data_IF_738633887660
#
_entry.id   IF_738633887660
#
_cell.length_a   1.000
_cell.length_b   1.000
_cell.length_c   1.000
_cell.angle_alpha   90.00
_cell.angle_beta   90.00
_cell.angle_gamma   90.00
#
_symmetry.space_group_name_H-M   'P 1'
#
loop_
_entity.id
_entity.type
_entity.pdbx_description
1 polymer ?
#
# COMPACT_ATOMS: atom_id res chain seq x y z
N UNK A 1 22.96 3.04 -7.19
CA UNK A 1 22.30 1.48 -7.69
C UNK A 1 21.35 0.86 -6.90
N UNK A 2 22.81 0.55 -5.30
CA UNK A 2 22.46 -0.42 -4.06
C UNK A 2 21.79 0.54 -2.84
N UNK A 3 22.30 1.87 -2.89
CA UNK A 3 21.81 2.61 -1.96
C UNK A 3 20.47 2.97 -2.12
N UNK A 4 19.97 3.13 -3.47
CA UNK A 4 18.59 3.61 -3.92
C UNK A 4 17.20 2.29 -3.62
N UNK A 5 18.18 1.00 -3.94
CA UNK A 5 17.42 -0.45 -3.81
C UNK A 5 16.87 -0.27 -2.32
N UNK A 6 17.99 -0.08 -1.30
CA UNK A 6 17.67 -0.27 0.06
C UNK A 6 16.93 0.43 0.64
N UNK A 7 17.06 1.91 0.10
CA UNK A 7 16.06 2.94 0.43
C UNK A 7 14.65 3.00 -0.14
N UNK A 8 13.89 1.77 -1.35
CA UNK A 8 13.27 1.29 -1.85
C UNK A 8 12.57 0.10 -0.53
N UNK A 9 13.44 -0.50 -0.63
CA UNK A 9 13.24 -1.69 0.64
C UNK A 9 12.23 -1.11 1.72
N UNK A 10 13.64 -0.26 2.90
CA UNK A 10 13.69 0.12 3.87
C UNK A 10 12.21 1.13 4.06
N UNK A 11 12.42 2.12 3.15
CA UNK A 11 10.87 2.91 2.64
C UNK A 11 9.75 2.15 3.01
N UNK A 12 10.08 1.18 2.23
CA UNK A 12 8.23 -0.32 1.75
C UNK A 12 8.07 -0.65 2.89
N UNK A 13 9.08 -1.01 4.12
CA UNK A 13 9.45 -2.35 4.83
C UNK A 13 8.82 -1.32 6.24
N UNK A 14 9.27 0.15 6.49
CA UNK A 14 8.84 1.17 7.18
C UNK A 14 7.45 1.09 7.17
N UNK A 15 6.61 1.68 5.36
CA UNK A 15 5.36 1.98 5.49
C UNK A 15 4.18 0.66 5.77
N UNK A 16 4.38 -0.62 5.37
CA UNK A 16 4.53 -1.85 5.88
C UNK A 16 4.24 -2.10 7.48
N UNK A 17 4.77 -1.50 8.28
CA UNK A 17 4.96 -1.40 9.43
C UNK A 17 3.89 -0.54 10.12
N UNK A 18 3.65 0.66 9.55
CA UNK A 18 2.48 1.10 9.98
C UNK A 18 1.35 1.15 9.14
N UNK A 19 0.82 0.49 8.35
CA UNK A 19 -0.14 -0.35 8.03
C UNK A 19 -0.57 -1.47 7.93
N UNK A 20 0.49 -2.27 8.26
CA UNK A 20 0.18 -3.87 9.25
C UNK A 20 -0.30 -3.51 10.62
N UNK A 21 0.38 -2.33 11.74
CA UNK A 21 0.27 -2.29 12.78
C UNK A 21 -0.69 -1.84 12.80
N UNK A 22 -1.52 -0.48 12.42
CA UNK A 22 -2.70 -0.26 12.64
C UNK A 22 -3.64 -1.20 12.36
N UNK A 23 -3.60 -1.48 11.50
CA UNK A 23 -4.55 -2.77 11.55
C UNK A 23 -4.97 -3.80 12.57
N UNK A 24 -2.96 -4.37 13.26
CA UNK A 24 -3.69 -5.09 14.27
C UNK A 24 -4.25 -4.60 15.51
N UNK A 25 -3.75 -3.32 15.96
CA UNK A 25 -4.30 -2.30 16.36
C UNK A 25 -5.75 -2.27 16.42
N UNK A 26 -6.31 -2.17 15.42
CA UNK A 26 -7.84 -1.50 15.13
C UNK A 26 -8.51 -2.86 15.33
N UNK A 27 -8.08 -4.34 15.15
CA UNK A 27 -8.55 -5.67 14.98
C UNK A 27 -7.98 -6.68 15.88
N UNK A 28 -6.65 -6.67 16.20
CA UNK A 28 -6.39 -7.67 17.65
C UNK A 28 -7.45 -7.29 19.46
N UNK A 29 -7.29 -8.43 19.91
CA UNK A 29 -7.72 -8.61 20.96
C UNK A 29 -6.79 -7.85 22.12
N UNK A 30 -7.04 -6.84 22.80
CA UNK A 30 -6.78 -6.22 24.12
C UNK A 30 -5.55 -5.17 23.51
N UNK A 31 -5.63 -4.56 22.28
CA UNK A 31 -4.80 -3.54 22.02
C UNK A 31 -5.41 -2.33 22.57
N UNK A 32 -4.71 -1.44 22.64
CA UNK A 32 -5.21 -0.13 23.19
C UNK A 32 -6.24 0.93 21.96
N UNK A 33 -5.91 0.79 21.04
CA UNK A 33 -6.94 1.08 19.94
C UNK A 33 -7.52 0.14 19.46
N UNK A 34 -8.18 -1.10 19.79
CA UNK A 34 -9.01 -2.14 19.23
C UNK A 34 -10.59 -1.58 19.02
N UNK A 35 -10.81 -1.44 18.21
CA UNK A 35 -12.49 -0.61 17.77
C UNK A 35 -11.98 0.11 17.14
N UNK A 36 -11.06 1.28 16.68
CA UNK A 36 -10.97 2.37 16.34
C UNK A 36 -11.71 2.80 15.05
N UNK A 37 -11.48 1.55 14.64
CA UNK A 37 -12.36 1.77 13.56
C UNK A 37 -11.46 2.23 11.76
N UNK A 38 -11.56 2.42 10.95
CA UNK A 38 -11.01 2.92 9.48
C UNK A 38 -10.74 4.04 9.06
N UNK A 39 -10.84 4.91 10.05
CA UNK A 39 -10.45 6.47 9.67
C UNK A 39 -9.36 6.18 10.72
N UNK A 40 -9.17 6.01 11.71
CA UNK A 40 -7.99 5.82 12.53
C UNK A 40 -6.55 5.22 11.63
N UNK A 41 -6.70 4.45 11.11
CA UNK A 41 -6.23 3.41 10.46
C UNK A 41 -5.99 4.07 9.13
N UNK A 42 -7.00 4.52 8.43
CA UNK A 42 -6.38 5.56 6.89
C UNK A 42 -5.87 6.42 7.61
N UNK A 43 -6.12 7.25 8.09
CA UNK A 43 -5.05 8.48 8.70
C UNK A 43 -3.77 8.07 9.29
N UNK A 44 -3.68 6.77 9.67
CA UNK A 44 -2.07 6.19 10.22
C UNK A 44 -1.62 5.94 9.11
N UNK A 45 -2.17 5.67 7.47
CA UNK A 45 -1.82 5.04 6.39
C UNK A 45 -1.15 6.21 6.01
N UNK A 46 -2.05 7.17 5.82
CA UNK A 46 -1.72 8.88 5.35
C UNK A 46 -0.41 9.36 5.93
N UNK A 47 -0.19 9.49 7.06
CA UNK A 47 0.77 9.88 7.75
C UNK A 47 1.88 8.90 8.44
N UNK A 48 2.01 7.64 7.98
CA UNK A 48 2.46 6.86 7.99
C UNK A 48 3.79 6.96 6.79
N UNK A 49 2.82 6.94 5.30
CA UNK A 49 3.96 7.04 4.13
C UNK A 49 4.41 8.31 4.49
N UNK A 50 4.05 9.70 4.92
CA UNK A 50 4.73 10.77 5.28
C UNK A 50 5.70 10.55 5.99
N UNK A 51 5.95 10.19 6.72
CA UNK A 51 7.26 9.48 7.51
C UNK A 51 8.24 8.70 6.78
N UNK A 52 7.98 8.07 5.90
CA UNK A 52 8.80 7.28 5.22
C UNK A 52 9.05 8.35 4.25
N UNK A 53 8.83 8.97 3.44
CA UNK A 53 9.42 10.34 2.84
C UNK A 53 10.42 11.28 3.55
N UNK A 54 9.67 11.71 4.56
CA UNK A 54 10.44 12.52 5.52
C UNK A 54 12.18 11.41 6.24
N UNK A 55 11.68 10.32 5.92
CA UNK A 55 12.92 9.63 6.55
C UNK A 55 13.91 9.22 5.43
N UNK A 56 13.71 8.50 4.10
CA UNK A 56 14.49 8.00 2.72
C UNK A 56 14.12 9.52 1.88
N UNK A 57 13.41 10.40 1.91
CA UNK A 57 13.37 11.28 0.83
C UNK A 57 12.42 11.05 -0.37
N UNK A 58 12.14 11.91 -1.03
CA UNK A 58 11.02 12.59 -1.96
C UNK A 58 11.09 11.29 -3.63
N UNK A 59 12.47 10.53 -3.30
CA UNK A 59 12.41 9.79 -4.70
C UNK A 59 12.08 7.97 -4.39
N UNK A 60 11.76 7.87 -3.38
CA UNK A 60 10.97 6.50 -3.18
C UNK A 60 9.76 6.30 -3.63
N UNK A 61 9.63 5.68 -4.06
CA UNK A 61 8.43 5.18 -4.94
C UNK A 61 7.19 4.16 -3.44
N UNK A 62 8.06 3.29 -3.00
CA UNK A 62 7.40 2.38 -2.24
C UNK A 62 6.28 1.61 -2.90
N UNK A 63 6.03 1.58 -3.83
CA UNK A 63 4.79 1.22 -4.93
C UNK A 63 5.26 0.51 -6.20
N UNK A 64 5.33 -0.80 -6.62
CA UNK A 64 5.38 -0.99 -8.29
C UNK A 64 4.91 -0.33 -8.83
N UNK A 65 3.25 0.03 -9.20
CA UNK A 65 2.45 0.58 -9.66
C UNK A 65 2.92 2.21 -9.82
N UNK A 66 3.57 2.83 -8.79
CA UNK A 66 4.47 4.22 -9.06
C UNK A 66 5.57 4.05 -9.53
N UNK A 67 6.68 3.05 -9.48
CA UNK A 67 7.75 2.72 -10.49
C UNK A 67 6.98 2.62 -11.49
N UNK A 68 6.36 1.95 -12.15
CA UNK A 68 5.87 1.98 -13.39
C UNK A 68 5.43 3.34 -14.27
N UNK A 69 4.67 4.11 -13.30
CA UNK A 69 4.23 5.33 -13.50
C UNK A 69 5.58 6.21 -13.73
N UNK A 70 6.29 6.18 -12.69
CA UNK A 70 7.68 7.10 -13.13
C UNK A 70 8.61 6.41 -13.95
N UNK A 71 8.61 5.33 -14.55
CA UNK A 71 9.39 4.96 -15.88
C UNK A 71 8.63 5.62 -16.99
N UNK A 72 6.94 5.52 -16.95
CA UNK A 72 6.46 5.74 -18.48
C UNK A 72 7.04 7.56 -18.70
N UNK A 73 6.71 8.24 -17.82
CA UNK A 73 7.32 10.17 -17.26
C UNK A 73 8.57 10.11 -17.36
N UNK A 74 9.19 9.04 -17.74
CA UNK A 74 10.88 9.33 -17.84
C UNK A 74 11.35 9.95 -16.17
N UNK A 75 10.78 9.71 -15.18
CA UNK A 75 11.64 10.12 -14.07
C UNK A 75 12.49 8.86 -13.99
N UNK A 76 12.01 7.45 -13.91
CA UNK A 76 13.00 6.46 -13.27
C UNK A 76 13.56 5.40 -15.26
N UNK A 77 14.60 5.59 -14.96
CA UNK A 77 15.05 4.79 -15.93
C UNK A 77 14.48 3.52 -16.33
N UNK A 78 14.02 3.00 -17.43
CA UNK A 78 13.70 1.62 -17.29
C UNK A 78 14.12 0.32 -16.98
N UNK A 79 15.66 0.39 -16.42
CA UNK A 79 16.87 -0.45 -16.40
C UNK A 79 15.98 -0.69 -14.95
N UNK A 80 15.93 0.17 -13.98
CA UNK A 80 15.25 0.02 -12.74
C UNK A 80 13.96 -0.21 -12.57
N UNK A 81 13.21 -0.91 -13.45
CA UNK A 81 11.87 -0.71 -13.06
C UNK A 81 12.12 -1.83 -12.21
N UNK A 82 11.89 -3.28 -12.79
CA UNK A 82 12.30 -3.95 -12.14
C UNK A 82 12.87 -4.32 -10.66
N UNK A 83 13.96 -3.78 -11.07
CA UNK A 83 14.84 -4.08 -9.41
C UNK A 83 14.31 -3.34 -8.35
N UNK A 84 13.73 -1.63 -8.58
CA UNK A 84 12.63 -1.23 -7.41
C UNK A 84 11.31 -1.83 -7.18
N UNK A 85 10.51 -2.28 -8.23
CA UNK A 85 9.49 -3.03 -7.71
C UNK A 85 9.62 -3.92 -6.92
N UNK A 86 10.78 -4.86 -6.99
CA UNK A 86 11.32 -6.26 -6.27
C UNK A 86 11.80 -5.59 -4.88
N UNK A 87 12.69 -5.01 -4.98
CA UNK A 87 12.81 -4.39 -3.52
C UNK A 87 11.75 -3.63 -2.31
N UNK A 88 10.57 -3.10 -3.64
CA UNK A 88 9.32 -2.68 -2.67
C UNK A 88 8.40 -3.98 -2.10
N UNK A 89 8.91 -4.95 -3.26
CA UNK A 89 7.55 -6.00 -3.02
C UNK A 89 8.41 -7.08 -1.59
N UNK A 90 9.69 -7.11 -1.78
CA UNK A 90 10.43 -7.49 -0.20
C UNK A 90 10.09 -6.45 0.93
N UNK A 91 10.48 -5.21 0.41
CA UNK A 91 10.15 -4.57 1.67
C UNK A 91 8.99 -4.75 2.29
N UNK A 92 8.08 -5.07 1.48
CA UNK A 92 6.21 -5.08 1.95
C UNK A 92 6.55 -6.24 3.11
N UNK A 93 6.54 -7.59 2.55
CA UNK A 93 7.22 -8.67 3.03
C UNK A 93 7.80 -8.62 4.34
N UNK A 94 8.60 -8.22 4.40
CA UNK A 94 9.23 -8.06 5.82
C UNK A 94 8.73 -6.62 6.67
N UNK A 95 8.56 -5.93 6.19
CA UNK A 95 7.81 -5.07 7.10
C UNK A 95 6.57 -5.21 7.82
N UNK A 96 5.79 -6.75 7.38
CA UNK A 96 4.44 -6.94 7.49
C UNK A 96 5.28 -8.74 8.74
N UNK A 97 6.03 -8.83 8.44
CA UNK A 97 6.87 -9.67 9.78
C UNK A 97 7.07 -8.85 10.56
N UNK A 98 7.85 -8.17 10.27
CA UNK A 98 8.45 -7.25 11.87
C UNK A 98 7.23 -6.60 12.63
N UNK A 99 5.64 -6.57 11.55
CA UNK A 99 4.58 -5.91 12.42
C UNK A 99 3.81 -6.83 13.22
N UNK A 100 4.04 -8.31 12.25
CA UNK A 100 3.34 -9.34 13.43
C UNK A 100 3.90 -10.11 14.46
N UNK A 101 5.89 -9.59 14.07
CA UNK A 101 6.29 -9.89 15.23
C UNK A 101 6.31 -8.55 16.58
N UNK A 102 5.94 -7.40 16.12
CA UNK A 102 5.51 -6.86 17.62
C UNK A 102 4.04 -6.81 17.76
N UNK A 103 3.34 -7.54 17.29
CA UNK A 103 2.22 -8.05 18.01
C UNK A 103 1.77 -9.62 17.95
N UNK A 104 3.06 -9.97 18.08
CA UNK A 104 2.75 -11.47 18.74
C UNK A 104 1.86 -12.31 19.58
N UNK A 105 2.07 -11.41 20.64
CA UNK A 105 1.23 -11.62 22.00
C UNK A 105 -0.14 -11.51 21.82
N UNK A 106 -0.69 -10.33 21.42
CA UNK A 106 -2.04 -10.02 20.90
C UNK A 106 -2.53 -10.71 19.60
N UNK A 107 -1.75 -11.45 18.48
CA UNK A 107 -2.37 -12.70 17.78
C UNK A 107 -2.28 -13.78 18.36
N UNK A 108 -1.71 -14.18 19.73
CA UNK A 108 -1.78 -15.28 20.22
C UNK A 108 -3.49 -15.24 20.99
N UNK A 109 -3.19 -14.00 21.80
CA UNK A 109 -4.80 -13.66 22.10
C UNK A 109 -5.99 -13.35 21.51
N UNK A 110 -6.17 -13.63 20.46
CA UNK A 110 -6.73 -13.31 19.18
C UNK A 110 -7.04 -14.67 19.00
N UNK A 111 -6.62 -15.64 19.36
CA UNK A 111 -6.78 -17.33 18.71
C UNK A 111 -8.13 -17.78 19.16
N UNK A 112 -9.10 -18.07 18.33
CA UNK A 112 -10.47 -18.55 18.50
C UNK A 112 -10.89 -17.11 18.74
N UNK A 113 -10.74 -16.23 19.10
CA UNK A 113 -11.97 -14.82 19.25
C UNK A 113 -12.16 -14.00 18.29
N UNK A 114 -10.82 -14.15 17.28
CA UNK A 114 -11.53 -13.07 16.59
C UNK A 114 -11.29 -13.27 15.61
N UNK A 115 -12.21 -13.08 14.51
CA UNK A 115 -12.47 -13.86 13.32
C UNK A 115 -11.17 -13.88 12.19
N UNK A 116 -11.24 -15.30 12.08
CA UNK A 116 -10.09 -15.04 10.64
C UNK A 116 -9.77 -14.45 9.55
N UNK A 117 -11.06 -14.06 8.72
CA UNK A 117 -11.16 -13.01 7.97
C UNK A 117 -10.61 -12.11 7.93
N UNK A 118 -10.91 -11.35 9.37
CA UNK A 118 -10.70 -9.87 10.35
C UNK A 118 -8.98 -9.93 10.06
N UNK A 119 -8.47 -11.29 10.77
CA UNK A 119 -7.19 -11.17 10.70
C UNK A 119 -6.05 -11.35 9.76
N UNK A 120 -6.71 -12.30 8.42
CA UNK A 120 -6.29 -11.68 7.01
C UNK A 120 -6.24 -10.85 7.17
N UNK A 121 -7.19 -9.70 6.68
CA UNK A 121 -7.33 -8.32 6.15
C UNK A 121 -6.80 -7.26 7.11
N UNK A 122 -5.91 -7.56 8.40
CA UNK A 122 -4.68 -6.81 8.68
C UNK A 122 -3.49 -6.80 7.92
N UNK A 123 -3.24 -8.28 6.67
CA UNK A 123 -2.07 -7.89 6.01
C UNK A 123 -2.46 -7.45 4.64
N UNK A 124 -3.94 -7.70 4.13
CA UNK A 124 -4.11 -7.76 2.58
C UNK A 124 -5.48 -7.21 2.68
N UNK A 125 -5.75 -6.23 1.50
CA UNK A 125 -7.03 -5.67 0.67
C UNK A 125 -8.02 -6.91 0.26
N UNK A 126 -9.79 -6.56 0.84
CA UNK A 126 -10.16 -8.08 0.33
C UNK A 126 -11.02 -7.39 -0.07
N UNK A 127 -12.60 -7.53 -0.56
CA UNK A 127 -13.59 -6.63 -1.26
C UNK A 127 -14.62 -6.81 0.18
N UNK A 128 -15.53 -6.08 0.17
CA UNK A 128 -16.14 -6.20 1.52
C UNK A 128 -17.07 -6.96 1.42
N UNK A 129 -17.75 -7.64 0.44
CA UNK A 129 -18.07 -8.40 0.29
C UNK A 129 -17.66 -9.21 -1.06
N UNK A 130 -17.23 -10.57 -0.05
CA UNK A 130 -16.60 -11.90 -1.12
C UNK A 130 -17.07 -12.43 -1.80
N UNK A 131 -16.58 -12.72 -3.12
CA UNK A 131 -16.93 -13.66 -4.15
C UNK A 131 -17.70 -12.71 -5.14
N UNK A 132 -17.90 -11.29 -4.75
CA UNK A 132 -18.32 -10.44 -5.95
C UNK A 132 -17.75 -10.26 -7.09
N UNK A 133 -18.56 -9.14 -7.68
CA UNK A 133 -17.71 -8.96 -9.51
C UNK A 133 -16.62 -8.27 -9.46
N UNK A 134 -15.69 -9.30 -9.65
CA UNK A 134 -14.09 -9.15 -10.11
C UNK A 134 -14.13 -8.01 -10.82
N UNK A 135 -14.80 -8.07 -12.06
CA UNK A 135 -14.80 -6.37 -12.70
C UNK A 135 -15.06 -5.25 -12.16
N UNK A 136 -15.89 -5.02 -11.27
CA UNK A 136 -15.94 -4.21 -10.46
C UNK A 136 -14.77 -3.60 -9.12
N UNK A 137 -14.59 -4.90 -9.12
CA UNK A 137 -13.67 -4.35 -7.71
C UNK A 137 -12.41 -3.76 -8.78
N UNK A 138 -11.85 -4.08 -9.78
CA UNK A 138 -10.70 -4.21 -10.79
C UNK A 138 -10.97 -2.47 -11.04
N UNK A 139 -12.19 -2.35 -11.71
CA UNK A 139 -12.41 -0.81 -12.18
C UNK A 139 -12.25 -0.18 -10.86
N UNK A 140 -12.66 -0.37 -10.04
CA UNK A 140 -12.13 0.39 -8.70
C UNK A 140 -11.04 0.70 -8.32
N UNK A 141 -10.01 -0.35 -8.21
CA UNK A 141 -8.60 -0.15 -7.98
C UNK A 141 -7.81 0.17 -9.03
N UNK A 142 -8.48 -0.04 -10.15
CA UNK A 142 -7.63 0.96 -11.31
C UNK A 142 -8.17 2.60 -11.14
N UNK A 143 -9.23 3.01 -10.77
CA UNK A 143 -9.46 4.14 -10.64
C UNK A 143 -8.42 4.79 -9.40
N UNK A 144 -9.09 4.20 -8.10
CA UNK A 144 -8.22 4.48 -7.10
C UNK A 144 -6.72 5.32 -7.61
N UNK A 145 -6.47 3.64 -7.89
CA UNK A 145 -4.72 4.05 -8.52
C UNK A 145 -4.24 5.61 -9.32
N UNK A 146 -5.21 5.46 -10.35
CA UNK A 146 -5.54 6.49 -11.07
C UNK A 146 -5.70 8.01 -10.35
N UNK A 147 -6.34 8.19 -9.47
CA UNK A 147 -6.54 9.25 -9.09
C UNK A 147 -5.11 9.81 -7.83
N UNK A 148 -4.83 8.79 -7.23
CA UNK A 148 -4.10 8.79 -6.37
C UNK A 148 -2.23 9.04 -7.42
N UNK A 149 -2.00 8.32 -8.26
CA UNK A 149 -0.79 8.25 -8.55
C UNK A 149 -0.73 9.82 -10.10
N UNK A 150 -2.13 10.31 -10.19
CA UNK A 150 -2.32 11.39 -10.91
C UNK A 150 -1.96 12.94 -9.92
N UNK A 151 -2.66 12.11 -8.67
CA UNK A 151 -2.22 13.55 -8.08
C UNK A 151 -0.95 13.49 -7.30
N UNK A 152 0.00 12.55 -6.97
CA UNK A 152 1.38 11.92 -6.54
C UNK A 152 2.09 12.95 -7.63
N UNK A 153 2.32 12.38 -8.82
CA UNK A 153 2.66 13.21 -10.01
C UNK A 153 3.08 14.77 -10.12
N UNK A 154 1.30 15.33 -9.83
CA UNK A 154 1.04 16.82 -10.18
C UNK A 154 1.97 17.26 -9.01
N UNK A 155 1.31 16.62 -7.92
CA UNK A 155 2.24 17.32 -6.53
C UNK A 155 4.13 16.92 -6.55
N UNK A 156 4.20 16.37 -6.93
CA UNK A 156 5.96 16.05 -7.72
C UNK A 156 6.31 17.11 -8.48
N UNK A 157 5.75 17.46 -9.57
CA UNK A 157 6.24 18.42 -10.44
C UNK A 157 5.78 19.68 -9.67
N UNK A 158 4.70 19.76 -9.01
CA UNK A 158 4.64 21.19 -8.46
C UNK A 158 6.00 21.97 -7.21
N UNK A 159 5.52 20.38 -6.42
CA UNK A 159 6.36 20.73 -4.86
C UNK A 159 8.01 21.17 -5.32
N UNK A 160 8.76 20.43 -6.71
CA UNK A 160 10.09 20.57 -6.96
C UNK A 160 11.07 19.77 -6.17
N UNK A 161 11.81 20.35 -5.73
CA UNK A 161 13.05 19.81 -5.00
C UNK A 161 12.46 19.70 -3.18
N UNK A 162 11.03 20.37 -2.96
CA UNK A 162 10.98 20.85 -1.88
C UNK A 162 10.20 19.07 -1.09
N UNK A 163 10.89 18.34 -0.44
CA UNK A 163 10.65 16.75 0.06
C UNK A 163 9.53 17.14 1.04
N UNK A 164 9.56 17.92 1.86
CA UNK A 164 8.62 18.15 2.79
C UNK A 164 7.52 18.64 1.84
N UNK A 165 7.60 19.74 1.46
CA UNK A 165 6.11 19.75 1.48
C UNK A 165 5.24 18.50 0.32
N UNK A 166 6.37 17.95 -0.83
CA UNK A 166 5.64 16.31 -1.21
C UNK A 166 5.60 15.40 -0.40
N UNK A 167 6.06 15.18 0.93
CA UNK A 167 5.96 14.67 1.72
C UNK A 167 4.07 14.78 2.39
N UNK A 168 3.83 16.17 2.49
CA UNK A 168 2.83 16.17 3.22
C UNK A 168 1.58 16.06 2.10
N UNK A 169 1.59 16.87 0.77
CA UNK A 169 0.56 16.06 -0.19
C UNK A 169 0.65 14.80 -0.40
N UNK A 170 1.08 14.03 -0.47
CA UNK A 170 1.60 12.48 -0.56
C UNK A 170 0.73 12.49 1.03
N UNK A 171 0.87 12.68 1.88
CA UNK A 171 -0.14 12.22 2.76
C UNK A 171 -1.40 12.30 3.02
N UNK A 172 -2.13 13.89 2.31
CA UNK A 172 -3.15 14.27 2.13
C UNK A 172 -3.72 13.57 1.21
N UNK A 173 -3.03 13.41 -0.33
CA UNK A 173 -3.90 12.52 -1.23
C UNK A 173 -4.09 10.72 -1.09
N UNK A 174 -3.22 10.33 -0.10
CA UNK A 174 -3.56 8.92 0.46
C UNK A 174 -4.94 8.96 1.48
N UNK A 175 -4.57 9.97 2.40
CA UNK A 175 -5.95 10.50 3.39
C UNK A 175 -7.29 10.74 2.63
N UNK A 176 -7.00 11.09 1.89
CA UNK A 176 -8.51 11.71 0.68
C UNK A 176 -9.19 10.45 -0.50
N UNK A 177 -8.42 10.20 -0.69
CA UNK A 177 -8.48 8.54 -1.42
C UNK A 177 -8.94 7.59 -0.51
N UNK A 178 -8.21 7.57 0.23
CA UNK A 178 -8.71 6.24 1.70
C UNK A 178 -10.07 6.71 1.80
N UNK A 179 -10.13 8.04 2.19
CA UNK A 179 -11.64 8.36 2.88
C UNK A 179 -12.95 8.35 1.96
N UNK A 180 -12.72 8.73 0.77
CA UNK A 180 -13.62 8.51 -0.45
C UNK A 180 -13.84 8.03 -1.19
N UNK A 181 -12.60 6.81 -1.30
CA UNK A 181 -13.04 6.07 -2.48
C UNK A 181 -12.44 4.34 -1.94
N UNK A 182 -11.67 4.42 -0.71
CA UNK A 182 -11.58 2.82 -0.07
C UNK A 182 -12.53 1.99 0.23
N UNK A 183 -14.03 2.31 0.31
CA UNK A 183 -14.66 1.95 1.17
C UNK A 183 -15.22 0.31 0.32
N UNK A 184 -14.96 0.17 -0.74
CA UNK A 184 -15.56 -1.11 -1.49
C UNK A 184 -14.02 -2.52 -1.38
N UNK A 185 -13.03 -1.78 -1.89
CA UNK A 185 -11.75 -2.69 -2.20
C UNK A 185 -10.80 -2.53 -0.97
N UNK A 186 -10.84 -1.66 -0.07
CA UNK A 186 -9.83 -1.00 0.65
C UNK A 186 -8.66 -0.18 0.13
N UNK A 187 -8.57 0.15 -0.93
CA UNK A 187 -7.74 1.12 -1.62
C UNK A 187 -6.11 0.54 -1.83
N UNK A 188 -6.01 -0.96 -1.98
CA UNK A 188 -4.72 -1.07 -2.32
C UNK A 188 -3.54 0.01 -2.96
N UNK A 189 -4.08 -0.25 -4.44
CA UNK A 189 -3.35 0.42 -4.91
C UNK A 189 -1.69 0.69 -4.99
N UNK A 190 -1.44 -0.56 -4.63
CA UNK A 190 0.10 -0.90 -4.77
C UNK A 190 0.33 -2.37 -4.59
N UNK A 191 1.06 -3.02 -5.11
CA UNK A 191 1.46 -4.57 -5.43
C UNK A 191 1.93 -4.84 -3.48
N UNK A 192 2.96 -3.94 -3.54
CA UNK A 192 3.90 -4.02 -2.38
C UNK A 192 2.75 -4.24 -1.15
N UNK A 193 2.12 -3.28 -0.82
CA UNK A 193 1.49 -2.89 0.10
C UNK A 193 0.25 -4.19 0.05
N UNK A 194 -0.17 -5.18 -0.53
CA UNK A 194 -1.15 -6.10 -0.57
C UNK A 194 -0.22 -7.41 -0.96
N UNK A 195 0.52 -7.48 -1.70
CA UNK A 195 0.54 -8.58 -2.18
C UNK A 195 1.83 -9.43 -1.14
N UNK A 196 2.91 -8.25 -0.85
CA UNK A 196 3.97 -8.43 0.30
C UNK A 196 3.33 -8.91 1.35
N UNK A 197 2.25 -8.40 2.02
CA UNK A 197 1.79 -8.74 3.52
C UNK A 197 0.82 -10.10 3.10
N UNK A 198 0.46 -10.37 2.04
CA UNK A 198 -0.06 -11.37 1.79
C UNK A 198 0.38 -12.55 1.91
N UNK A 199 1.69 -12.59 1.48
CA UNK A 199 2.85 -13.29 1.51
C UNK A 199 2.79 -13.62 2.53
N UNK A 200 3.56 -12.67 3.49
CA UNK A 200 3.77 -12.85 4.80
C UNK A 200 2.48 -13.72 6.24
N UNK A 201 1.62 -13.67 5.47
CA UNK A 201 -0.48 -13.83 6.05
C UNK A 201 0.28 -15.52 6.06
N UNK A 202 0.65 -16.19 4.37
CA UNK A 202 0.75 -17.40 4.13
C UNK A 202 1.70 -17.94 4.57
N UNK A 203 2.94 -17.56 5.09
CA UNK A 203 3.50 -18.67 5.56
C UNK A 203 3.85 -17.84 7.51
N UNK A 204 3.49 -17.08 8.18
CA UNK A 204 3.50 -16.96 9.31
C UNK A 204 2.74 -17.94 10.28
N UNK A 205 2.96 -18.17 11.64
CA UNK A 205 2.74 -19.26 12.47
C UNK A 205 1.19 -18.50 12.47
N UNK A 206 0.07 -17.78 12.28
CA UNK A 206 -0.63 -17.84 12.62
C UNK A 206 -1.72 -18.89 12.78
N UNK A 207 -2.67 -18.98 13.68
CA UNK A 207 -3.69 -20.27 14.06
C UNK A 207 -4.94 -19.86 13.21
N UNK A 208 -5.49 -21.45 12.73
CA UNK A 208 -7.07 -20.80 12.24
C UNK A 208 -7.29 -19.82 11.28
N UNK A 209 -6.13 -19.65 10.14
CA UNK A 209 -5.83 -18.95 9.10
C UNK A 209 -7.23 -18.79 7.99
N UNK A 210 -7.96 -17.76 8.00
CA UNK A 210 -8.99 -17.62 6.56
C UNK A 210 -7.79 -18.34 5.49
N UNK A 211 -8.90 -18.35 4.44
CA UNK A 211 -8.43 -18.63 2.74
C UNK A 211 -7.54 -17.11 2.39
N UNK A 212 -6.51 -16.92 2.24
CA UNK A 212 -5.52 -16.01 1.83
C UNK A 212 -6.46 -15.40 0.78
N UNK A 213 -7.34 -16.16 -0.32
CA UNK A 213 -8.03 -15.15 -1.05
C UNK A 213 -6.91 -14.63 -2.47
N UNK A 214 -5.77 -15.73 -2.59
CA UNK A 214 -4.81 -15.38 -3.55
C UNK A 214 -5.06 -14.78 -5.14
N UNK A 215 -6.31 -15.38 -5.03
CA UNK A 215 -7.45 -15.12 -6.82
C UNK A 215 -7.56 -14.01 -7.07
N UNK A 216 -8.68 -12.98 -5.77
CA UNK A 216 -8.77 -11.51 -5.29
C UNK A 216 -7.14 -10.77 -5.90
N UNK A 217 -6.34 -11.27 -4.59
CA UNK A 217 -4.98 -10.53 -4.72
C UNK A 217 -4.26 -10.29 -6.02
N UNK A 218 -4.79 -11.56 -6.41
CA UNK A 218 -3.53 -11.24 -8.03
C UNK A 218 -4.46 -10.78 -8.96
N UNK A 219 -5.44 -10.76 -9.03
CA UNK A 219 -6.26 -10.37 -10.03
C UNK A 219 -6.53 -8.77 -10.29
N UNK A 220 -6.81 -8.48 -8.72
CA UNK A 220 -7.47 -6.95 -8.42
C UNK A 220 -6.72 -6.32 -7.68
N UNK A 221 -5.69 -6.48 -6.44
CA UNK A 221 -4.27 -5.55 -6.12
C UNK A 221 -3.52 -5.79 -6.97
N UNK A 222 -3.26 -6.88 -7.34
CA UNK A 222 -2.28 -7.43 -8.36
C UNK A 222 -1.44 -6.66 -9.69
N UNK A 223 -3.42 -6.36 -10.65
CA UNK A 223 -2.94 -5.69 -11.77
C UNK A 223 -3.98 -4.59 -11.98
N UNK A 224 -4.83 -4.85 -11.43
CA UNK A 224 -5.44 -2.68 -11.51
C UNK A 224 -4.63 -1.77 -11.07
N UNK A 225 -3.76 -1.67 -10.14
CA UNK A 225 -2.80 -1.04 -9.82
C UNK A 225 -1.57 -0.64 -11.13
N UNK A 226 -1.70 -1.65 -12.15
CA UNK A 226 -0.64 -1.28 -13.10
C UNK A 226 -1.50 -0.37 -13.86
N UNK A 227 -2.46 -0.76 -14.49
CA UNK A 227 -3.79 -0.16 -15.17
C UNK A 227 -3.53 1.25 -15.21
N UNK A 228 -4.04 2.00 -13.69
CA UNK A 228 -4.32 2.53 -13.21
C UNK A 228 -3.59 3.88 -13.25
N UNK A 229 -1.76 3.24 -12.70
CA UNK A 229 -0.45 3.87 -12.94
C UNK A 229 0.07 4.18 -14.78
N UNK A 230 -0.98 3.37 -15.87
CA UNK A 230 -0.09 3.89 -16.84
C UNK A 230 -0.96 4.61 -17.60
N UNK A 231 -2.48 4.64 -17.17
CA UNK A 231 -3.45 5.87 -17.62
C UNK A 231 -2.98 6.86 -16.79
N UNK A 232 -3.02 7.16 -15.34
CA UNK A 232 -2.37 8.43 -14.49
C UNK A 232 -1.03 9.46 -15.00
N UNK A 233 0.04 8.29 -15.67
CA UNK A 233 1.14 8.63 -16.40
C UNK A 233 0.85 9.50 -17.52
N UNK A 234 -0.15 8.76 -18.37
CA UNK A 234 -0.33 9.22 -19.65
C UNK A 234 -1.12 10.49 -19.56
N UNK A 235 -2.02 10.59 -18.48
CA UNK A 235 -3.14 11.69 -18.44
C UNK A 235 -1.78 12.63 -18.00
N UNK A 236 -0.77 13.15 -17.00
CA UNK A 236 -0.30 13.80 -16.24
C UNK A 236 0.78 14.18 -17.27
N UNK A 237 1.43 13.50 -18.10
CA UNK A 237 2.53 13.91 -19.36
C UNK A 237 1.90 14.11 -20.82
N UNK A 238 0.89 13.21 -20.65
CA UNK A 238 0.30 13.61 -22.49
C UNK A 238 -1.16 14.85 -22.31
N UNK A 239 -1.57 14.36 -21.01
CA UNK A 239 -2.34 15.82 -21.10
C UNK A 239 -2.55 17.31 -20.36
N UNK A 240 -1.83 16.94 -19.20
CA UNK A 240 -1.43 17.66 -18.47
C UNK A 240 -0.27 18.71 -18.98
N UNK A 241 1.13 18.18 -19.77
CA UNK A 241 2.15 19.01 -20.08
C UNK A 241 2.55 18.65 -18.95
N UNK A 242 2.96 17.99 -17.47
CA UNK A 242 3.75 17.70 -16.42
C UNK A 242 4.76 16.80 -17.14
N UNK A 243 6.08 16.76 -16.82
CA UNK A 243 7.37 15.91 -17.11
C UNK A 243 7.84 15.89 -18.67
#
# INVERSE_FOLDING_TARGET
>A
MLTKLLCEFGATALMIVFGVGVHCDTVLKGTKYQGSGHMFAITTWSFGISVCLFVFGGAVCMNPAMVLAQCVVGLVPWGNCIPFMLADMLGGFVGAVIAWFMYADEFKASEGVVDPIAQRNIFSTNPTTEGTNYARNFFCEAICTFVFISAILAAASRAGENVLMLAICVGLIVWAVGMGMGGITGFAMNQARDLGPRMAYQVLPIKNKADNNWKYGLLVPGIAPFVGAIVAALFVHGFLGMF
#
